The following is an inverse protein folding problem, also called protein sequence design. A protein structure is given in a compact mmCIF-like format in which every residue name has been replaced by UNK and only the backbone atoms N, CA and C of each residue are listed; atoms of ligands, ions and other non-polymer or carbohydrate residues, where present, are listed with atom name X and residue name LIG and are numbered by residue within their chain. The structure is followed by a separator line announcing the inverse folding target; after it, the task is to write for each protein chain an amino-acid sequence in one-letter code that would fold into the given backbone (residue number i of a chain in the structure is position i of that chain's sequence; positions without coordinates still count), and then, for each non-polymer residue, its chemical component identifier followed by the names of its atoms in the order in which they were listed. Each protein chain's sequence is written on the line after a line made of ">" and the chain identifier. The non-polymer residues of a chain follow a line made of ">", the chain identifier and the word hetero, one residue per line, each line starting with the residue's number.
data_IF_384557070646
#
_entry.id   IF_384557070646
#
_cell.length_a   1.000
_cell.length_b   1.000
_cell.length_c   1.000
_cell.angle_alpha   90.00
_cell.angle_beta   90.00
_cell.angle_gamma   90.00
#
_symmetry.space_group_name_H-M   'P 1'
#
loop_
_entity.id
_entity.type
_entity.pdbx_description
1 polymer ?
#
# COMPACT_ATOMS: atom_id res chain seq x y z
N UNK A 1 1.73 7.38 -5.66
CA UNK A 1 1.21 7.10 -4.53
C UNK A 1 1.72 5.85 -3.78
N UNK A 2 2.34 5.63 -2.32
CA UNK A 2 3.18 4.76 -2.25
C UNK A 2 2.88 3.83 -0.68
N UNK A 3 1.80 3.70 -0.58
CA UNK A 3 1.47 2.64 1.08
C UNK A 3 1.86 1.59 1.43
N UNK A 4 2.19 1.36 2.57
CA UNK A 4 2.63 -0.07 2.99
C UNK A 4 2.10 -1.17 2.80
N UNK A 5 0.73 -1.32 3.06
CA UNK A 5 0.02 -2.54 2.72
C UNK A 5 -1.56 -1.92 3.39
N UNK A 6 -2.52 -3.06 1.93
CA UNK A 6 -4.03 -2.61 2.34
C UNK A 6 -4.99 -3.75 2.92
N UNK A 7 -4.54 -4.27 3.81
CA UNK A 7 -5.49 -5.13 4.67
C UNK A 7 -6.01 -5.02 5.80
N UNK A 8 -6.13 -3.79 6.43
CA UNK A 8 -7.24 -3.80 7.17
C UNK A 8 -7.38 -2.18 7.47
N UNK A 9 -8.47 -1.54 7.64
CA UNK A 9 -9.08 -0.42 8.05
C UNK A 9 -8.34 0.04 9.06
N UNK A 10 -7.63 1.30 9.12
CA UNK A 10 -7.28 1.77 9.93
C UNK A 10 -7.22 3.55 9.96
N UNK A 11 -6.43 4.17 10.73
CA UNK A 11 -6.20 5.83 10.35
C UNK A 11 -4.66 6.23 9.67
N UNK A 12 -4.43 5.63 8.54
CA UNK A 12 -3.51 5.51 7.43
C UNK A 12 -4.53 5.59 6.05
N UNK A 13 -5.72 5.21 6.23
CA UNK A 13 -6.32 4.70 5.09
C UNK A 13 -7.35 5.85 4.98
N UNK A 14 -7.60 6.71 5.61
CA UNK A 14 -8.31 8.19 5.88
C UNK A 14 -7.75 9.03 5.13
N UNK A 15 -6.22 9.35 5.33
CA UNK A 15 -5.03 9.78 4.72
C UNK A 15 -5.23 9.47 3.62
N UNK A 16 -5.07 7.31 3.29
CA UNK A 16 -5.12 7.84 1.68
C UNK A 16 -6.34 7.93 0.91
N UNK A 17 -7.32 7.92 1.41
CA UNK A 17 -8.64 8.40 0.95
C UNK A 17 -8.31 9.79 0.51
N UNK A 18 -8.08 10.96 1.60
CA UNK A 18 -7.76 12.22 0.80
C UNK A 18 -7.07 12.57 0.05
N UNK A 19 -6.27 11.32 0.12
CA UNK A 19 -5.27 12.09 -1.25
C UNK A 19 -5.81 10.70 -2.49
N UNK A 20 -6.28 10.54 -2.40
CA UNK A 20 -6.99 9.96 -3.86
C UNK A 20 -8.70 10.93 -4.12
N UNK A 21 -8.63 11.65 -3.82
CA UNK A 21 -9.31 12.48 -3.72
C UNK A 21 -8.85 13.55 -4.46
N UNK A 22 -7.40 13.80 -3.85
CA UNK A 22 -6.78 15.26 -4.41
C UNK A 22 -6.38 14.65 -5.52
N UNK A 23 -5.95 13.56 -5.69
CA UNK A 23 -4.85 12.81 -7.05
C UNK A 23 -5.39 11.55 -7.59
N UNK A 24 -7.09 11.50 -8.33
CA UNK A 24 -8.08 10.87 -8.83
C UNK A 24 -7.29 9.68 -9.63
N UNK A 25 -6.29 10.29 -10.17
CA UNK A 25 -5.25 9.63 -11.17
C UNK A 25 -4.42 8.79 -11.46
N UNK A 26 -3.51 9.02 -9.44
CA UNK A 26 -2.23 8.42 -9.40
C UNK A 26 -2.10 7.01 -9.21
N UNK A 27 -1.59 6.22 -9.13
CA UNK A 27 -1.39 5.00 -9.42
C UNK A 27 -0.84 4.88 -7.53
N UNK A 28 -2.11 3.60 -7.16
CA UNK A 28 -1.10 3.65 -5.65
C UNK A 28 -0.45 2.15 -5.80
N UNK A 29 0.84 2.47 -5.25
CA UNK A 29 1.56 1.55 -5.13
C UNK A 29 1.38 0.74 -3.70
N UNK A 30 1.60 -0.48 -3.48
CA UNK A 30 1.46 -1.55 -2.16
C UNK A 30 1.85 -2.60 -2.15
N UNK A 31 2.28 -3.13 -1.09
CA UNK A 31 2.83 -4.53 -0.88
C UNK A 31 1.74 -5.34 -1.21
N UNK A 32 0.94 -5.42 -0.72
CA UNK A 32 -0.96 -6.25 -1.04
C UNK A 32 -1.97 -5.79 -0.87
N UNK A 33 -2.81 -6.12 -1.56
CA UNK A 33 -4.70 -5.70 -1.26
C UNK A 33 -4.96 -6.74 -1.00
N UNK A 34 -5.86 -7.10 -0.08
CA UNK A 34 -6.85 -7.66 0.19
C UNK A 34 -8.33 -6.85 -0.35
N UNK A 35 -8.66 -7.50 -1.14
CA UNK A 35 -9.64 -6.67 -1.17
C UNK A 35 -11.21 -6.86 -0.77
N UNK A 36 -11.05 -8.41 -0.42
CA UNK A 36 -12.52 -9.05 0.48
C UNK A 36 -12.32 -8.40 1.80
N UNK A 37 -10.94 -7.69 2.51
CA UNK A 37 -10.91 -6.78 4.00
C UNK A 37 -11.34 -5.46 3.81
N UNK A 38 -11.06 -4.94 2.56
CA UNK A 38 -11.21 -3.44 2.29
C UNK A 38 -12.38 -2.96 1.64
N UNK A 39 -12.86 -1.64 2.14
CA UNK A 39 -14.05 -1.13 1.21
C UNK A 39 -13.81 -1.25 -0.19
N UNK A 40 -15.21 -1.73 -0.48
CA UNK A 40 -15.72 -2.32 -1.79
C UNK A 40 -15.20 -1.12 -3.21
N UNK A 41 -15.16 1.00 -2.54
CA UNK A 41 -15.04 1.50 -3.09
C UNK A 41 -13.13 1.79 -3.58
N UNK A 42 -11.95 0.47 -3.38
CA UNK A 42 -11.56 1.20 -3.33
C UNK A 42 -10.51 0.03 -4.75
N UNK A 43 -11.75 -0.56 -5.06
CA UNK A 43 -12.00 -1.71 -6.18
C UNK A 43 -11.77 -0.44 -7.51
N UNK A 44 -12.35 0.23 -7.45
CA UNK A 44 -12.37 1.44 -8.42
C UNK A 44 -10.94 2.30 -8.36
N UNK A 45 -9.79 2.24 -7.49
CA UNK A 45 -8.56 3.11 -7.93
C UNK A 45 -7.93 2.53 -8.75
N UNK A 46 -6.85 3.22 -9.30
CA UNK A 46 -5.65 1.87 -9.44
C UNK A 46 -4.50 2.01 -9.17
N UNK A 47 -4.85 0.32 -8.04
CA UNK A 47 -3.99 -0.49 -7.14
C UNK A 47 -3.09 -1.12 -7.84
N UNK A 48 -2.09 -0.98 -7.17
CA UNK A 48 -0.80 -1.74 -8.28
C UNK A 48 -0.04 -2.34 -7.04
N UNK A 49 -0.08 -3.85 -7.20
CA UNK A 49 0.29 -4.30 -5.93
C UNK A 49 1.86 -5.11 -6.20
N UNK A 50 2.48 -5.34 -5.52
CA UNK A 50 3.74 -5.97 -5.72
C UNK A 50 3.85 -7.56 -5.55
N UNK A 51 4.71 -8.32 -6.06
CA UNK A 51 4.78 -9.92 -6.03
C UNK A 51 4.56 -10.18 -4.18
N UNK A 52 4.45 -9.57 -3.52
CA UNK A 52 4.06 -10.10 -1.84
C UNK A 52 2.67 -10.30 -1.96
N UNK A 53 2.01 -9.27 -2.75
CA UNK A 53 0.16 -10.11 -2.93
C UNK A 53 0.10 -11.34 -3.13
N UNK A 54 0.83 -12.22 -3.99
CA UNK A 54 0.46 -13.65 -4.49
C UNK A 54 1.06 -14.43 -3.11
N UNK A 55 1.73 -14.20 -1.92
CA UNK A 55 2.66 -14.99 -0.82
C UNK A 55 1.16 -15.47 -0.24
N UNK A 56 1.39 -16.81 -0.04
CA UNK A 56 0.10 -17.82 0.79
C UNK A 56 -0.03 -17.15 2.22
N UNK A 57 -0.81 -16.82 2.48
CA UNK A 57 -1.76 -15.99 3.79
C UNK A 57 -1.36 -14.82 3.94
N UNK A 58 -0.85 -14.15 3.26
CA UNK A 58 -0.28 -13.12 3.63
C UNK A 58 -1.26 -11.58 4.19
N UNK A 59 -2.57 -12.08 3.73
CA UNK A 59 -3.46 -10.96 4.11
C UNK A 59 -3.97 -11.01 5.72
N UNK A 60 -3.45 -12.29 5.76
CA UNK A 60 -4.31 -12.47 7.43
C UNK A 60 -2.47 -12.56 8.64
N UNK A 61 -1.39 -13.37 8.03
CA UNK A 61 0.07 -13.42 8.63
C UNK A 61 0.61 -12.22 7.89
N UNK A 62 0.79 -11.01 8.23
CA UNK A 62 1.72 -10.55 7.36
C UNK A 62 2.83 -9.92 8.46
N UNK A 63 2.97 -10.42 9.52
CA UNK A 63 4.21 -10.30 10.49
C UNK A 63 5.22 -11.00 9.92
N UNK A 64 5.45 -12.24 9.58
CA UNK A 64 6.34 -13.02 9.11
C UNK A 64 7.01 -12.67 7.61
N UNK A 65 6.60 -11.77 6.63
CA UNK A 65 7.11 -11.40 5.97
C UNK A 65 7.53 -10.16 6.08
N UNK A 66 7.67 -9.28 7.26
CA UNK A 66 8.33 -7.89 7.67
C UNK A 66 9.62 -7.81 7.20
N UNK A 67 10.41 -9.17 7.06
CA UNK A 67 11.76 -9.03 5.91
C UNK A 67 11.83 -8.49 5.01
N UNK A 68 11.07 -9.42 4.25
CA UNK A 68 10.66 -9.22 2.89
C UNK A 68 9.87 -7.77 2.03
N UNK A 69 9.48 -7.10 2.89
CA UNK A 69 9.16 -5.74 2.55
C UNK A 69 9.86 -5.01 1.85
N UNK A 70 11.61 -4.81 2.14
CA UNK A 70 12.18 -3.68 1.83
C UNK A 70 12.43 -4.36 0.35
N UNK A 71 12.36 -5.79 0.29
CA UNK A 71 12.73 -6.41 -1.11
C UNK A 71 11.53 -6.21 -1.99
N UNK A 72 9.95 -5.88 -1.84
CA UNK A 72 9.13 -5.41 -2.42
C UNK A 72 9.42 -3.97 -3.23
N UNK A 73 9.28 -3.24 -2.48
CA UNK A 73 9.69 -1.65 -2.38
C UNK A 73 11.02 -1.60 -3.57
N UNK A 74 12.05 -2.06 -2.88
CA UNK A 74 12.86 -2.06 -3.53
C UNK A 74 13.00 -2.19 -5.34
N UNK A 75 12.63 -2.90 -5.88
CA UNK A 75 12.26 -3.33 -7.41
C UNK A 75 10.87 -1.86 -8.02
N UNK A 76 10.42 -1.29 -6.81
CA UNK A 76 9.18 -0.35 -7.28
C UNK A 76 10.50 0.70 -8.70
N UNK A 77 9.90 0.23 -9.61
CA UNK A 77 10.59 1.54 -10.70
C UNK A 77 9.42 2.54 -10.34
N UNK A 78 10.06 4.17 -9.67
CA UNK A 78 9.16 5.01 -9.59
C UNK A 78 10.03 6.57 -10.33
N UNK A 79 10.91 5.94 -11.07
CA UNK A 79 11.72 6.88 -12.39
C UNK A 79 10.85 7.79 -13.09
N UNK A 80 9.65 7.23 -12.88
CA UNK A 80 8.78 8.38 -14.73
C UNK A 80 8.18 8.90 -13.60
N UNK A 81 7.74 9.32 -12.58
CA UNK A 81 7.21 10.29 -11.60
C UNK A 81 8.01 11.54 -11.49
N UNK A 82 7.09 12.57 -11.54
CA UNK A 82 8.40 13.76 -10.41
C UNK A 82 8.05 14.51 -9.23
N UNK A 83 6.96 13.65 -8.77
CA UNK A 83 6.62 13.75 -7.33
C UNK A 83 5.94 12.08 -6.96
N UNK A 84 7.16 11.87 -5.56
CA UNK A 84 6.31 10.78 -4.61
C UNK A 84 6.03 10.92 -3.96
N UNK A 85 4.58 10.53 -2.77
CA UNK A 85 4.17 10.35 -2.13
C UNK A 85 4.05 9.23 -1.18
N UNK A 86 4.80 8.57 0.10
CA UNK A 86 4.73 8.08 0.59
C UNK A 86 4.18 7.80 2.14
N UNK A 87 3.25 7.08 2.00
CA UNK A 87 2.07 7.19 3.44
C UNK A 87 2.19 5.76 4.29
N UNK A 88 3.12 5.44 5.49
CA UNK A 88 3.23 4.79 6.23
C UNK A 88 2.33 4.35 7.40
N UNK A 89 1.60 3.04 7.32
CA UNK A 89 0.66 3.16 8.48
C UNK A 89 1.62 2.20 9.98
N UNK A 90 2.69 1.82 9.78
CA UNK A 90 3.39 1.52 10.33
C UNK A 90 3.61 2.48 11.48
N UNK A 91 3.11 2.55 12.93
CA UNK A 91 3.93 3.48 13.76
C UNK A 91 4.97 4.11 13.85
N UNK A 92 4.55 5.52 13.95
CA UNK A 92 5.57 6.76 13.95
C UNK A 92 6.59 6.36 15.28
N UNK A 93 7.62 5.75 15.10
CA UNK A 93 8.68 5.67 16.43
C UNK A 93 9.74 5.40 15.78
N UNK A 94 10.02 7.10 15.10
CA UNK A 94 11.40 7.12 15.08
C UNK A 94 11.77 7.20 16.97
N UNK A 95 12.65 6.58 17.51
CA UNK A 95 13.91 6.60 18.54
C UNK A 95 15.04 5.92 17.54
#
# INVERSE_FOLDING_TARGET
>A
MVHDWLNQLGGAEDVLETLVEMFPHAPIYTSMYWQEGMPPAYRAWDIRTTWMDHLPGIYRHHQPYLPLYPLAFARLDLSGYDLVLSTKSGFCHGA
#
